data_IF_247553603966
#
_entry.id   IF_247553603966
#
_cell.length_a   1.000
_cell.length_b   1.000
_cell.length_c   1.000
_cell.angle_alpha   90.00
_cell.angle_beta   90.00
_cell.angle_gamma   90.00
#
_symmetry.space_group_name_H-M   'P 1'
#
loop_
_entity.id
_entity.type
_entity.pdbx_description
1 polymer ?
#
# COMPACT_ATOMS: atom_id res chain seq x y z
N UNK A 1 31.97 -3.81 39.93
CA UNK A 1 32.39 -4.27 38.48
C UNK A 1 31.19 -4.66 37.13
N UNK A 2 30.17 -3.88 37.76
CA UNK A 2 28.88 -3.86 36.96
C UNK A 2 28.90 -2.62 36.18
N UNK A 3 29.17 -2.64 35.23
CA UNK A 3 28.62 -1.34 34.05
C UNK A 3 28.31 -1.74 33.21
N UNK A 4 27.08 -1.61 32.37
CA UNK A 4 26.22 -1.88 30.97
C UNK A 4 26.34 -0.20 30.69
N UNK A 5 26.15 -1.00 29.18
CA UNK A 5 26.01 0.05 28.04
C UNK A 5 24.99 1.31 28.27
N UNK A 6 24.81 1.91 27.95
CA UNK A 6 23.33 2.84 27.83
C UNK A 6 22.74 2.87 27.05
N UNK A 7 21.44 2.41 27.58
CA UNK A 7 20.31 1.91 25.84
C UNK A 7 20.42 2.15 24.72
N UNK A 8 20.35 4.34 25.24
CA UNK A 8 20.55 4.65 24.01
C UNK A 8 21.23 5.08 23.02
N UNK A 9 22.70 4.16 23.85
CA UNK A 9 23.58 3.82 22.54
C UNK A 9 23.09 2.61 22.18
N UNK A 10 23.31 1.26 22.96
CA UNK A 10 23.02 0.46 22.18
C UNK A 10 21.84 -0.16 21.72
N UNK A 11 20.78 0.19 21.75
CA UNK A 11 19.72 0.17 21.01
C UNK A 11 20.17 0.38 19.17
N UNK A 12 20.18 1.29 18.87
CA UNK A 12 20.55 1.72 17.52
C UNK A 12 21.38 0.54 16.56
N UNK A 13 22.15 -0.22 17.71
CA UNK A 13 23.20 -1.16 17.77
C UNK A 13 22.39 -2.69 16.94
N UNK A 14 21.39 -3.01 17.49
CA UNK A 14 19.91 -3.54 16.87
C UNK A 14 20.14 -3.83 15.38
N UNK A 15 19.90 -2.91 14.51
CA UNK A 15 19.86 -2.95 13.67
C UNK A 15 21.41 -3.65 12.59
N UNK A 16 22.54 -3.30 13.03
CA UNK A 16 23.41 -4.29 12.19
C UNK A 16 23.47 -6.03 13.43
N UNK A 17 23.41 -6.12 14.43
CA UNK A 17 23.39 -7.06 15.41
C UNK A 17 22.23 -7.85 14.68
N UNK A 18 21.42 -7.77 13.92
CA UNK A 18 20.23 -8.32 13.62
C UNK A 18 20.33 -8.77 12.05
N UNK A 19 20.91 -7.67 11.20
CA UNK A 19 21.17 -8.45 10.39
C UNK A 19 22.81 -9.54 10.21
N UNK A 20 23.85 -8.79 11.15
CA UNK A 20 24.32 -10.00 11.50
C UNK A 20 24.03 -11.72 11.49
N UNK A 21 22.96 -11.34 12.66
CA UNK A 21 22.55 -12.72 13.13
C UNK A 21 21.39 -13.25 11.74
N UNK A 22 21.01 -12.61 11.15
CA UNK A 22 20.74 -13.27 9.56
C UNK A 22 21.39 -13.65 8.80
N UNK A 23 22.29 -13.21 8.99
CA UNK A 23 23.43 -13.61 7.78
C UNK A 23 23.69 -15.29 8.75
N UNK A 24 24.08 -14.78 9.93
CA UNK A 24 24.19 -16.24 10.41
C UNK A 24 23.52 -17.35 9.81
N UNK A 25 21.88 -17.16 10.10
CA UNK A 25 21.16 -18.24 10.04
C UNK A 25 20.97 -18.47 8.31
N UNK A 26 21.13 -17.71 7.22
CA UNK A 26 21.71 -17.81 5.87
C UNK A 26 22.55 -18.76 5.79
N UNK A 27 23.94 -19.02 6.35
CA UNK A 27 25.14 -19.95 6.35
C UNK A 27 25.77 -19.06 5.16
N UNK A 28 25.59 -17.62 5.43
CA UNK A 28 26.88 -16.98 4.96
C UNK A 28 26.89 -16.04 6.09
N UNK A 29 27.85 -15.49 7.28
CA UNK A 29 28.02 -14.91 8.51
C UNK A 29 28.41 -13.75 7.98
N UNK A 30 29.13 -13.32 6.70
CA UNK A 30 29.57 -12.41 5.92
C UNK A 30 28.41 -11.64 5.16
N UNK A 31 27.53 -12.18 4.32
CA UNK A 31 26.34 -11.39 3.38
C UNK A 31 26.04 -10.51 4.16
N UNK A 32 25.65 -10.16 5.55
CA UNK A 32 25.26 -8.58 6.03
C UNK A 32 25.97 -7.43 5.09
N UNK A 33 27.41 -7.60 5.28
CA UNK A 33 28.25 -6.56 4.93
C UNK A 33 28.08 -5.97 3.42
N UNK A 34 27.06 -6.85 2.37
CA UNK A 34 26.29 -6.73 1.19
C UNK A 34 25.66 -5.18 1.50
N UNK A 35 24.86 -4.82 2.72
CA UNK A 35 23.99 -3.86 3.09
C UNK A 35 24.23 -3.01 3.76
N UNK A 36 25.63 -3.14 4.35
CA UNK A 36 26.46 -2.17 6.12
C UNK A 36 27.60 -2.12 5.20
N UNK A 37 28.29 -2.44 3.91
CA UNK A 37 29.63 -1.72 3.39
C UNK A 37 29.66 -1.43 1.54
N UNK A 38 28.78 -1.78 0.90
CA UNK A 38 28.47 -1.53 -0.36
C UNK A 38 28.14 -0.10 -0.12
N UNK A 39 28.87 0.80 -0.86
CA UNK A 39 28.58 2.13 -1.26
C UNK A 39 27.38 2.35 -2.26
N UNK A 40 26.71 1.42 -2.72
CA UNK A 40 25.58 1.47 -3.94
C UNK A 40 24.49 0.84 -2.75
N UNK A 41 24.60 0.78 -2.02
CA UNK A 41 23.42 0.02 -1.09
C UNK A 41 22.42 1.68 -0.08
N UNK A 42 21.53 1.70 -0.51
CA UNK A 42 20.56 2.72 -0.13
C UNK A 42 19.83 2.38 1.17
N UNK A 43 20.58 2.72 2.57
CA UNK A 43 19.87 2.24 4.10
C UNK A 43 18.69 3.09 4.17
N UNK A 44 17.40 3.26 4.60
CA UNK A 44 16.38 3.85 5.27
C UNK A 44 16.08 3.34 6.30
N UNK A 45 15.61 4.61 7.36
CA UNK A 45 15.71 4.05 8.79
C UNK A 45 14.12 5.04 9.22
N UNK A 46 13.03 4.48 9.01
CA UNK A 46 11.61 4.93 9.74
C UNK A 46 11.41 4.57 10.67
N UNK A 47 11.48 5.87 11.15
CA UNK A 47 11.30 6.32 12.52
C UNK A 47 10.03 7.47 13.01
N UNK A 48 9.58 7.67 14.38
CA UNK A 48 9.11 8.87 14.92
C UNK A 48 10.27 9.67 15.11
N UNK A 49 9.54 11.16 14.80
CA UNK A 49 10.20 12.56 14.93
C UNK A 49 11.36 12.69 16.57
N UNK A 50 10.55 11.88 17.48
CA UNK A 50 11.71 11.72 18.59
C UNK A 50 13.15 10.72 18.59
N UNK A 51 13.11 10.38 17.49
CA UNK A 51 14.50 9.45 17.41
C UNK A 51 15.35 10.37 16.36
N UNK A 52 15.09 11.04 15.83
CA UNK A 52 15.38 11.23 14.74
C UNK A 52 17.09 12.09 14.93
N UNK A 53 17.79 12.37 16.30
CA UNK A 53 18.88 12.47 16.60
C UNK A 53 19.28 10.88 17.00
N UNK A 54 18.89 10.62 17.14
CA UNK A 54 19.74 8.82 17.79
C UNK A 54 20.26 8.40 16.23
N UNK A 55 19.86 8.75 15.00
CA UNK A 55 19.62 8.03 13.40
C UNK A 55 20.32 9.08 12.54
N UNK A 56 20.57 10.29 13.22
CA UNK A 56 21.19 11.28 11.77
C UNK A 56 22.51 11.82 13.04
N UNK A 57 22.43 11.34 14.41
CA UNK A 57 24.13 12.15 15.01
C UNK A 57 24.52 10.38 15.24
N UNK A 58 23.74 9.81 16.59
CA UNK A 58 24.54 8.76 17.49
C UNK A 58 24.39 7.62 16.51
N UNK A 59 23.99 7.32 15.84
CA UNK A 59 23.89 6.14 15.39
C UNK A 59 25.51 6.01 14.16
N UNK A 60 25.28 7.39 13.08
CA UNK A 60 26.35 7.78 12.04
C UNK A 60 27.51 6.84 12.90
N UNK A 61 27.98 8.74 14.03
CA UNK A 61 28.72 8.24 15.25
C UNK A 61 29.46 6.89 15.44
N UNK A 62 28.40 6.07 15.49
CA UNK A 62 28.89 4.89 16.34
C UNK A 62 29.41 3.65 14.88
N UNK A 63 29.09 4.26 13.85
CA UNK A 63 29.28 2.93 12.37
C UNK A 63 30.31 3.68 11.97
N UNK A 64 31.06 5.14 12.22
CA UNK A 64 32.08 5.21 11.57
C UNK A 64 33.03 5.15 12.59
N UNK A 65 32.92 5.15 13.87
CA UNK A 65 34.32 4.52 14.92
C UNK A 65 34.31 3.06 14.62
N UNK A 66 33.18 2.02 14.58
CA UNK A 66 33.36 0.58 14.34
C UNK A 66 33.66 0.25 12.71
N UNK A 67 33.60 1.38 11.84
CA UNK A 67 34.29 1.08 10.15
C UNK A 67 35.50 1.47 10.20
N UNK A 68 35.98 2.37 11.34
CA UNK A 68 37.40 2.93 11.04
C UNK A 68 38.31 1.26 11.74
N UNK A 69 37.55 0.91 12.95
CA UNK A 69 38.13 -0.12 14.07
C UNK A 69 37.98 -1.32 12.77
N UNK A 70 37.24 -1.99 12.11
CA UNK A 70 36.93 -2.95 11.13
C UNK A 70 38.06 -3.43 10.01
N UNK A 71 38.39 -1.77 9.85
CA UNK A 71 39.12 -1.41 8.80
C UNK A 71 38.38 -1.09 7.45
N UNK A 72 37.39 -0.99 7.10
CA UNK A 72 36.12 -0.95 6.29
C UNK A 72 35.25 -0.02 6.57
N UNK A 73 34.69 1.07 5.92
CA UNK A 73 34.12 1.87 5.95
C UNK A 73 32.55 1.23 5.91
N UNK A 74 31.66 1.62 7.16
CA UNK A 74 29.97 1.42 7.02
C UNK A 74 29.60 2.19 6.30
N UNK A 75 28.20 1.97 5.77
CA UNK A 75 27.13 2.42 4.95
C UNK A 75 26.54 3.47 6.20
N UNK A 76 26.23 4.78 6.07
CA UNK A 76 25.46 5.67 6.48
C UNK A 76 24.15 5.48 6.34
N UNK A 77 23.12 5.73 6.65
CA UNK A 77 21.61 6.13 6.10
C UNK A 77 21.82 7.29 4.85
N UNK A 78 21.11 6.58 3.71
CA UNK A 78 20.65 7.38 2.60
C UNK A 78 19.77 8.35 3.03
N UNK A 79 18.86 7.62 3.51
CA UNK A 79 17.25 9.07 4.66
C UNK A 79 17.16 8.00 5.67
N UNK A 80 16.17 9.47 6.55
CA UNK A 80 15.95 8.93 7.90
C UNK A 80 14.56 9.50 7.47
N UNK A 81 13.25 8.50 7.08
CA UNK A 81 11.73 9.17 6.71
C UNK A 81 11.44 9.26 8.48
N UNK A 82 11.12 10.36 8.79
CA UNK A 82 10.35 10.46 10.05
C UNK A 82 8.62 10.37 10.21
N UNK A 83 8.30 9.88 10.74
CA UNK A 83 6.76 10.15 10.85
C UNK A 83 6.83 11.26 12.45
N UNK A 84 5.44 12.10 12.31
CA UNK A 84 4.60 12.94 13.20
C UNK A 84 4.34 12.19 13.90
N UNK A 85 3.62 12.71 15.25
CA UNK A 85 2.80 12.04 16.09
C UNK A 85 1.30 11.58 15.51
N UNK A 86 0.52 10.28 15.57
CA UNK A 86 -0.68 9.97 15.40
C UNK A 86 -0.95 9.78 16.96
N UNK A 87 -2.40 11.11 17.19
CA UNK A 87 -3.42 11.08 18.22
C UNK A 87 -4.49 10.07 18.23
N UNK A 88 -5.13 10.24 19.26
CA UNK A 88 -6.27 9.45 19.36
C UNK A 88 -7.18 10.50 19.90
N UNK A 89 -8.68 10.78 19.00
CA UNK A 89 -9.57 11.90 19.64
C UNK A 89 -9.22 12.97 19.81
N UNK A 90 -8.26 13.59 19.43
CA UNK A 90 -7.50 14.88 19.67
C UNK A 90 -6.43 14.47 20.89
N UNK A 91 -5.99 13.40 21.73
CA UNK A 91 -5.54 13.33 22.55
C UNK A 91 -4.30 12.20 22.14
N UNK A 92 -2.97 12.61 22.94
CA UNK A 92 -1.91 12.04 22.86
C UNK A 92 -2.03 10.73 23.71
N UNK A 93 -1.29 9.72 22.70
CA UNK A 93 -1.89 8.26 22.66
C UNK A 93 -1.10 8.16 23.99
N UNK A 94 -1.29 7.14 24.77
CA UNK A 94 -1.20 7.08 26.48
C UNK A 94 -1.60 5.52 26.75
N UNK A 95 -0.74 4.40 26.76
CA UNK A 95 -1.16 3.77 27.67
C UNK A 95 -1.34 3.37 29.35
N UNK A 96 -0.82 4.66 30.01
CA UNK A 96 -1.04 5.02 31.19
C UNK A 96 -2.50 5.47 31.57
N UNK A 97 -2.77 6.12 30.51
CA UNK A 97 -4.54 6.82 30.11
C UNK A 97 -5.42 5.69 29.69
N UNK A 98 -5.13 4.45 29.49
CA UNK A 98 -5.60 3.91 28.38
C UNK A 98 -6.15 4.54 26.82
N UNK A 99 -5.84 5.20 26.00
CA UNK A 99 -5.85 6.59 25.41
C UNK A 99 -5.00 6.03 24.14
N UNK A 100 -5.20 4.91 23.95
CA UNK A 100 -4.43 4.01 22.39
C UNK A 100 -5.41 3.28 22.16
N UNK A 101 -5.10 3.30 20.81
CA UNK A 101 -5.67 2.37 19.71
C UNK A 101 -4.48 1.11 19.48
N UNK A 102 -5.10 -0.41 19.87
CA UNK A 102 -4.08 -1.55 20.14
C UNK A 102 -4.21 -1.87 18.67
N UNK A 103 -3.12 -2.00 18.02
CA UNK A 103 -3.34 -2.88 16.60
C UNK A 103 -3.73 -4.09 16.29
N UNK A 104 -3.63 -5.15 17.54
CA UNK A 104 -4.15 -6.26 18.19
C UNK A 104 -5.48 -6.18 17.98
N UNK A 105 -6.12 -5.72 18.51
CA UNK A 105 -7.70 -5.66 19.11
C UNK A 105 -8.00 -5.33 17.74
N UNK A 106 -7.47 -4.59 16.94
CA UNK A 106 -8.21 -3.84 15.56
C UNK A 106 -8.31 -4.86 14.53
N UNK A 107 -7.20 -6.00 14.39
CA UNK A 107 -6.61 -6.93 13.44
C UNK A 107 -7.84 -8.31 13.54
N UNK A 108 -7.91 -8.25 14.78
CA UNK A 108 -9.14 -9.34 15.32
C UNK A 108 -10.94 -8.86 15.04
N UNK A 109 -11.02 -7.41 14.37
CA UNK A 109 -12.10 -7.02 14.13
C UNK A 109 -12.39 -6.29 12.97
N UNK A 110 -11.28 -6.06 12.42
CA UNK A 110 -11.46 -5.24 11.03
C UNK A 110 -10.73 -5.92 10.06
N UNK A 111 -10.70 -5.83 8.56
CA UNK A 111 -9.96 -6.48 7.97
C UNK A 111 -8.56 -5.57 7.50
N UNK A 112 -7.38 -5.89 7.55
CA UNK A 112 -6.11 -5.60 7.65
C UNK A 112 -5.64 -4.60 6.28
N UNK A 113 -6.45 -5.04 5.31
CA UNK A 113 -6.23 -4.31 4.71
C UNK A 113 -7.29 -2.46 4.60
N UNK A 114 -8.56 -2.42 5.44
CA UNK A 114 -8.95 -0.99 6.06
C UNK A 114 -8.13 -0.30 6.76
N UNK A 115 -7.46 -0.80 7.87
CA UNK A 115 -6.62 -0.17 8.94
C UNK A 115 -5.32 -0.17 7.79
N UNK A 116 -4.45 -0.70 6.82
CA UNK A 116 -3.46 -0.34 6.32
C UNK A 116 -4.02 0.93 5.61
N UNK A 117 -5.10 1.05 4.57
CA UNK A 117 -5.37 2.06 3.82
C UNK A 117 -5.53 3.21 4.73
N UNK A 118 -6.25 3.04 6.09
CA UNK A 118 -6.41 4.33 6.94
C UNK A 118 -5.40 4.70 7.29
N UNK A 119 -4.32 4.20 7.78
CA UNK A 119 -3.54 4.52 8.41
C UNK A 119 -2.29 5.12 7.40
N UNK A 120 -2.10 4.77 5.82
CA UNK A 120 -1.52 5.18 5.07
C UNK A 120 -2.29 6.88 4.87
N UNK A 121 -3.18 6.71 4.31
CA UNK A 121 -4.10 8.19 4.05
C UNK A 121 -4.04 8.80 5.01
N UNK A 122 -4.13 8.69 6.51
CA UNK A 122 -3.88 9.74 7.57
C UNK A 122 -2.32 9.57 7.84
N UNK A 123 -1.43 9.86 6.90
CA UNK A 123 0.08 9.27 7.68
C UNK A 123 0.58 10.69 7.93
N UNK A 124 0.84 10.75 9.27
CA UNK A 124 1.35 11.88 9.94
C UNK A 124 2.65 12.20 8.97
N UNK A 125 3.36 12.28 7.89
CA UNK A 125 4.36 12.95 7.73
C UNK A 125 4.77 14.33 7.53
N UNK A 126 3.86 15.51 7.33
CA UNK A 126 4.32 17.00 7.83
C UNK A 126 3.98 17.27 8.52
N UNK A 127 2.72 17.06 9.59
CA UNK A 127 2.05 17.27 10.56
C UNK A 127 1.93 15.99 11.57
N UNK A 128 1.44 16.70 13.00
CA UNK A 128 0.35 15.28 13.62
C UNK A 128 -0.87 15.03 13.05
N UNK A 129 -1.11 13.72 13.41
CA UNK A 129 -2.21 13.22 12.65
C UNK A 129 -3.51 12.78 13.48
N UNK A 130 -4.53 12.77 13.48
CA UNK A 130 -5.65 13.12 14.80
C UNK A 130 -6.76 10.86 13.96
N UNK A 131 -6.48 9.53 14.73
CA UNK A 131 -7.30 9.09 14.39
C UNK A 131 -8.91 8.34 15.24
N UNK A 132 -9.34 8.94 14.24
CA UNK A 132 -11.47 9.05 14.66
C UNK A 132 -11.65 8.13 14.05
N UNK A 133 -12.85 7.07 14.76
CA UNK A 133 -13.27 6.10 14.36
C UNK A 133 -14.19 6.50 13.03
N UNK A 134 -15.13 7.76 13.28
CA UNK A 134 -15.85 8.64 12.06
C UNK A 134 -14.76 8.42 11.08
N UNK A 135 -13.79 8.92 10.96
CA UNK A 135 -12.61 8.70 9.70
C UNK A 135 -12.53 7.72 9.29
N UNK A 136 -12.03 6.58 10.23
CA UNK A 136 -12.01 5.15 9.93
C UNK A 136 -13.02 4.73 9.14
N UNK A 137 -14.45 4.74 9.33
CA UNK A 137 -15.43 4.12 8.27
C UNK A 137 -15.71 5.15 7.59
N UNK A 138 -15.75 6.55 7.64
CA UNK A 138 -15.94 7.07 6.09
C UNK A 138 -14.74 7.46 5.10
N UNK A 139 -13.27 6.60 5.51
CA UNK A 139 -12.58 6.12 4.09
C UNK A 139 -12.78 5.21 3.65
N UNK A 140 -12.95 4.02 4.59
CA UNK A 140 -13.63 2.75 3.98
C UNK A 140 -14.50 2.94 3.14
N UNK A 141 -15.41 3.38 3.70
CA UNK A 141 -17.05 3.24 2.96
C UNK A 141 -17.00 4.34 1.75
N UNK A 142 -16.33 5.16 1.74
CA UNK A 142 -16.75 6.24 0.64
C UNK A 142 -15.45 6.31 -0.55
N UNK A 143 -14.37 5.47 0.16
CA UNK A 143 -13.24 5.42 -1.17
C UNK A 143 -13.01 4.34 -0.91
N UNK A 144 -12.43 2.95 -0.18
CA UNK A 144 -12.12 1.71 -0.27
C UNK A 144 -13.44 0.78 -1.34
N UNK A 145 -14.95 1.25 -0.64
CA UNK A 145 -16.30 0.82 -0.75
C UNK A 145 -16.72 1.22 -2.47
N UNK A 146 -17.03 2.39 -2.21
CA UNK A 146 -17.89 3.06 -3.36
C UNK A 146 -16.99 3.39 -4.41
N UNK A 147 -15.46 3.64 -4.09
CA UNK A 147 -14.58 3.89 -5.34
C UNK A 147 -14.07 2.61 -5.90
N UNK A 148 -13.11 2.31 -5.14
CA UNK A 148 -11.90 1.19 -5.64
C UNK A 148 -12.84 -0.08 -5.70
N UNK A 149 -13.57 -0.38 -4.69
CA UNK A 149 -14.06 -1.85 -4.79
C UNK A 149 -15.46 -1.85 -5.46
N UNK A 150 -16.57 -1.11 -5.61
CA UNK A 150 -17.40 -0.91 -6.47
C UNK A 150 -16.34 -0.69 -7.68
N UNK A 151 -16.02 0.03 -8.79
CA UNK A 151 -15.50 0.10 -9.70
C UNK A 151 -14.75 -1.42 -10.32
N UNK A 152 -14.29 -2.51 -9.30
CA UNK A 152 -13.67 -3.42 -9.52
C UNK A 152 -15.01 -4.56 -9.61
N UNK A 153 -15.83 -4.79 -8.32
CA UNK A 153 -17.02 -5.14 -8.47
C UNK A 153 -17.74 -5.20 -9.95
N UNK A 154 -18.11 -3.76 -10.24
CA UNK A 154 -18.80 -3.53 -11.30
C UNK A 154 -18.74 -3.86 -12.57
N UNK A 155 -17.41 -3.82 -12.83
CA UNK A 155 -16.36 -3.70 -14.06
C UNK A 155 -16.47 -5.58 -14.24
N UNK A 156 -16.02 -6.19 -13.01
CA UNK A 156 -15.76 -7.94 -13.42
C UNK A 156 -17.33 -8.33 -13.48
N UNK A 157 -18.50 -8.18 -12.44
CA UNK A 157 -19.40 -8.55 -13.08
C UNK A 157 -20.33 -8.49 -14.10
N UNK A 158 -19.89 -7.29 -14.64
CA UNK A 158 -20.65 -6.97 -16.14
C UNK A 158 -19.48 -7.56 -17.21
N UNK A 159 -18.44 -7.41 -17.29
CA UNK A 159 -17.97 -8.79 -17.77
C UNK A 159 -18.11 -10.14 -17.92
N UNK A 160 -18.27 -10.74 -16.61
CA UNK A 160 -18.64 -12.07 -16.21
C UNK A 160 -19.21 -12.52 -16.44
N UNK A 161 -20.63 -11.97 -16.41
CA UNK A 161 -22.26 -12.29 -16.78
C UNK A 161 -22.29 -12.13 -18.30
N UNK A 162 -21.78 -11.24 -19.18
CA UNK A 162 -22.13 -10.72 -20.64
C UNK A 162 -20.97 -11.78 -21.61
N UNK A 163 -20.12 -12.07 -20.87
CA UNK A 163 -18.86 -12.36 -21.97
C UNK A 163 -18.17 -13.70 -21.30
N UNK A 164 -19.71 -14.80 -21.07
CA UNK A 164 -19.28 -15.96 -20.70
C UNK A 164 -18.01 -16.61 -19.74
N UNK A 165 -17.44 -15.44 -18.72
CA UNK A 165 -16.64 -15.11 -17.95
C UNK A 165 -15.62 -14.98 -18.05
N UNK A 166 -15.31 -14.78 -19.17
CA UNK A 166 -14.08 -14.25 -20.18
C UNK A 166 -13.69 -12.64 -20.51
N UNK A 167 -12.12 -12.80 -20.36
CA UNK A 167 -11.99 -11.15 -20.63
C UNK A 167 -12.54 -11.21 -22.38
N UNK A 168 -12.81 -9.89 -22.54
CA UNK A 168 -13.61 -9.94 -24.26
C UNK A 168 -12.86 -9.16 -24.86
N UNK A 169 -12.91 -9.48 -26.02
CA UNK A 169 -12.01 -8.84 -27.42
C UNK A 169 -12.42 -7.52 -27.82
N UNK A 170 -11.50 -6.70 -27.43
CA UNK A 170 -11.98 -5.11 -27.71
C UNK A 170 -11.99 -4.45 -28.64
N UNK A 171 -11.64 -5.51 -30.37
CA UNK A 171 -10.79 -5.32 -31.36
C UNK A 171 -9.49 -4.08 -31.33
N UNK A 172 -9.86 -2.87 -32.22
CA UNK A 172 -8.95 -1.72 -31.92
C UNK A 172 -9.99 -0.45 -30.68
N UNK A 173 -8.63 -0.58 -30.03
CA UNK A 173 -9.13 0.63 -29.29
C UNK A 173 -9.21 1.60 -29.58
N UNK A 174 -9.87 2.63 -29.42
CA UNK A 174 -9.65 3.86 -29.59
C UNK A 174 -9.26 4.87 -28.81
N UNK A 175 -8.41 6.12 -29.09
CA UNK A 175 -8.24 7.38 -28.16
C UNK A 175 -8.14 7.57 -27.02
N UNK A 176 -9.61 7.14 -26.49
CA UNK A 176 -10.07 7.38 -25.26
C UNK A 176 -9.71 6.38 -24.41
N UNK A 177 -9.88 4.88 -25.09
CA UNK A 177 -9.20 4.01 -24.34
C UNK A 177 -7.95 3.72 -24.18
N UNK A 178 -7.05 4.16 -25.26
CA UNK A 178 -5.48 4.37 -25.01
C UNK A 178 -5.06 5.43 -24.24
N UNK A 179 -5.72 6.69 -24.11
CA UNK A 179 -5.50 7.55 -23.23
C UNK A 179 -5.53 7.21 -21.50
N UNK A 180 -6.64 6.60 -21.43
CA UNK A 180 -6.61 5.93 -19.84
C UNK A 180 -5.86 4.89 -19.46
N UNK A 181 -5.24 3.84 -20.48
CA UNK A 181 -4.08 3.08 -20.00
C UNK A 181 -2.91 4.17 -19.96
N UNK A 182 -2.75 4.80 -21.07
CA UNK A 182 -1.39 5.66 -20.74
C UNK A 182 -1.57 6.23 -19.22
N UNK A 183 -2.56 7.03 -19.03
CA UNK A 183 -2.83 7.50 -17.60
C UNK A 183 -2.47 6.84 -16.51
N UNK A 184 -2.59 5.57 -16.52
CA UNK A 184 -2.58 4.40 -15.75
C UNK A 184 -0.92 4.36 -15.59
N UNK A 185 -0.39 3.74 -16.70
CA UNK A 185 1.10 3.85 -16.70
C UNK A 185 2.35 4.60 -16.57
N UNK A 186 1.34 5.87 -16.94
CA UNK A 186 1.92 7.37 -16.10
C UNK A 186 2.25 7.16 -14.69
N UNK A 187 0.61 6.78 -14.29
CA UNK A 187 0.62 7.03 -12.87
C UNK A 187 1.18 5.93 -12.41
N UNK A 188 1.68 4.66 -12.82
CA UNK A 188 2.43 3.87 -12.05
C UNK A 188 3.72 4.33 -11.79
N UNK A 189 4.17 4.99 -12.85
CA UNK A 189 5.67 6.20 -12.93
C UNK A 189 5.35 6.96 -11.51
N UNK A 190 4.54 7.73 -11.86
CA UNK A 190 4.35 9.14 -10.55
C UNK A 190 4.49 7.87 -8.65
N UNK A 191 3.68 7.05 -9.05
CA UNK A 191 3.53 6.15 -7.76
C UNK A 191 4.75 6.00 -7.31
N UNK A 192 5.92 5.29 -8.32
CA UNK A 192 7.10 4.56 -7.75
C UNK A 192 7.86 5.96 -7.14
N UNK A 193 7.95 6.94 -7.59
CA UNK A 193 8.79 8.07 -7.98
C UNK A 193 8.14 8.63 -5.68
N UNK A 194 7.08 8.68 -5.79
CA UNK A 194 6.48 8.54 -4.75
C UNK A 194 6.99 8.06 -3.45
N UNK A 195 6.62 6.70 -3.74
CA UNK A 195 7.29 5.39 -2.67
C UNK A 195 8.67 6.18 -2.37
N UNK A 196 9.39 5.85 -3.53
CA UNK A 196 11.29 6.16 -3.31
C UNK A 196 11.30 7.38 -2.60
N UNK A 197 10.45 8.15 -2.57
CA UNK A 197 11.01 9.32 -1.95
C UNK A 197 10.30 9.33 -0.21
N UNK A 198 9.80 8.42 -0.10
CA UNK A 198 8.93 7.76 1.18
C UNK A 198 7.43 8.88 1.59
N UNK A 199 7.24 9.19 0.29
CA UNK A 199 5.53 10.48 0.00
C UNK A 199 4.75 9.69 -0.20
N UNK A 200 4.43 8.48 1.31
CA UNK A 200 3.36 7.29 0.59
C UNK A 200 2.14 7.71 0.52
N UNK A 201 1.37 8.87 1.77
CA UNK A 201 -0.01 9.24 1.18
C UNK A 201 -0.37 10.01 -0.10
N UNK A 202 1.10 10.77 -0.58
CA UNK A 202 0.75 11.30 -2.15
C UNK A 202 0.90 9.99 -3.28
N UNK A 203 1.72 8.79 -3.38
CA UNK A 203 1.00 7.77 -3.82
C UNK A 203 -0.11 6.78 -4.03
N UNK A 204 -0.92 7.13 -2.62
CA UNK A 204 -1.81 6.28 -2.15
C UNK A 204 -3.08 7.22 -2.82
N UNK A 205 -3.04 8.64 -2.62
CA UNK A 205 -4.02 9.38 -3.10
C UNK A 205 -3.86 9.10 -4.90
N UNK A 206 -2.86 9.19 -5.97
CA UNK A 206 -2.72 9.37 -6.98
C UNK A 206 -3.21 7.71 -7.53
N UNK A 207 -3.11 6.72 -6.75
CA UNK A 207 -4.05 5.98 -6.81
C UNK A 207 -5.18 5.88 -6.76
N UNK A 208 -5.49 6.29 -5.75
CA UNK A 208 -7.30 6.55 -5.75
C UNK A 208 -7.33 7.29 -7.28
N UNK A 209 -7.17 8.60 -6.98
CA UNK A 209 -7.59 9.84 -8.50
C UNK A 209 -7.44 8.56 -9.84
N UNK A 210 -6.75 7.81 -10.30
CA UNK A 210 -6.87 6.79 -11.00
C UNK A 210 -7.92 6.06 -11.01
N UNK A 211 -8.37 5.61 -9.91
CA UNK A 211 -9.03 4.77 -9.86
C UNK A 211 -10.75 5.67 -9.95
N UNK A 212 -10.92 6.81 -9.71
CA UNK A 212 -12.05 7.76 -10.29
C UNK A 212 -11.80 7.90 -11.10
N UNK A 213 -11.16 8.31 -12.10
CA UNK A 213 -11.02 8.51 -13.51
C UNK A 213 -11.27 7.35 -14.18
N UNK A 214 -11.33 6.09 -13.81
CA UNK A 214 -11.64 4.44 -14.20
C UNK A 214 -12.73 4.60 -14.37
N UNK A 215 -13.68 4.95 -13.09
CA UNK A 215 -14.85 4.81 -12.65
C UNK A 215 -15.72 6.13 -13.98
N UNK A 216 -15.48 7.08 -14.00
CA UNK A 216 -15.52 7.86 -14.45
C UNK A 216 -15.32 8.09 -16.09
N UNK A 217 -14.74 7.06 -16.62
CA UNK A 217 -14.26 6.00 -18.18
C UNK A 217 -15.33 5.24 -18.41
N UNK A 218 -15.72 3.92 -16.91
CA UNK A 218 -17.05 3.76 -17.49
C UNK A 218 -18.31 4.05 -17.68
N UNK A 219 -18.28 4.99 -16.57
CA UNK A 219 -19.63 5.62 -16.83
C UNK A 219 -20.21 6.31 -18.24
N UNK A 220 -19.09 7.35 -18.71
CA UNK A 220 -19.16 7.94 -19.86
C UNK A 220 -19.45 7.08 -21.19
N UNK A 221 -18.62 5.80 -20.94
CA UNK A 221 -18.94 4.68 -22.02
C UNK A 221 -20.15 4.41 -21.85
N UNK A 222 -20.46 3.63 -20.81
CA UNK A 222 -21.71 3.16 -20.37
C UNK A 222 -21.90 1.53 -20.34
N UNK A 223 -21.04 0.86 -20.67
CA UNK A 223 -21.18 -0.68 -21.61
C UNK A 223 -22.57 -1.31 -21.15
N UNK A 224 -23.50 -0.94 -20.29
CA UNK A 224 -24.17 -1.66 -20.49
C UNK A 224 -25.53 -1.12 -20.59
N UNK A 225 -25.73 -0.31 -21.14
CA UNK A 225 -26.47 0.51 -22.26
C UNK A 225 -26.40 0.01 -23.47
N UNK A 226 -24.86 -0.36 -23.77
CA UNK A 226 -24.17 -0.55 -25.27
C UNK A 226 -24.46 -1.88 -25.44
N UNK A 227 -24.58 -3.40 -24.45
CA UNK A 227 -24.78 -4.70 -24.57
C UNK A 227 -25.51 -4.97 -25.45
N UNK A 228 -26.84 -4.22 -25.44
CA UNK A 228 -28.02 -5.02 -26.49
C UNK A 228 -27.69 -4.82 -27.60
N UNK A 229 -27.38 -3.64 -27.94
CA UNK A 229 -27.21 -3.01 -29.49
C UNK A 229 -25.93 -2.53 -29.94
N UNK A 230 -24.74 -2.37 -29.21
CA UNK A 230 -23.49 -2.26 -29.49
C UNK A 230 -22.59 -3.13 -28.74
N UNK A 231 -22.51 -4.49 -28.72
CA UNK A 231 -21.49 -5.57 -27.65
C UNK A 231 -20.11 -5.36 -28.07
N UNK A 232 -19.57 -4.59 -29.47
CA UNK A 232 -18.35 -4.56 -29.86
C UNK A 232 -18.02 -3.34 -28.85
N UNK A 233 -18.53 -2.31 -28.98
CA UNK A 233 -18.17 -1.16 -28.42
C UNK A 233 -18.02 -1.71 -26.39
N UNK A 234 -19.17 -2.04 -26.20
CA UNK A 234 -19.17 -2.43 -24.66
C UNK A 234 -17.99 -3.97 -24.34
N UNK A 235 -17.58 -4.14 -25.69
CA UNK A 235 -15.99 -5.29 -24.81
C UNK A 235 -15.14 -4.53 -25.03
N UNK A 236 -14.88 -3.54 -25.59
CA UNK A 236 -13.76 -2.87 -25.91
C UNK A 236 -13.95 -1.66 -24.89
N UNK A 237 -14.48 -1.26 -24.15
CA UNK A 237 -14.82 -0.30 -22.62
C UNK A 237 -14.43 -1.36 -21.72
N UNK A 238 -15.14 -2.51 -21.31
CA UNK A 238 -15.16 -2.84 -20.45
C UNK A 238 -13.46 -3.81 -20.90
N UNK A 239 -12.97 -4.34 -21.37
CA UNK A 239 -11.75 -4.71 -21.92
C UNK A 239 -10.31 -3.78 -21.06
N UNK A 240 -10.53 -2.08 -21.75
CA UNK A 240 -9.95 -1.15 -21.27
C UNK A 240 -10.04 -1.29 -19.53
N UNK A 241 -11.43 -0.92 -19.40
CA UNK A 241 -11.57 -1.20 -17.55
C UNK A 241 -11.02 -2.11 -16.47
N UNK A 242 -11.12 -3.58 -17.22
CA UNK A 242 -10.16 -4.47 -16.97
C UNK A 242 -8.65 -4.07 -16.82
N UNK A 243 -8.25 -3.76 -17.90
CA UNK A 243 -6.93 -3.13 -18.08
C UNK A 243 -6.18 -2.34 -16.91
N UNK A 244 -6.83 -0.79 -16.61
CA UNK A 244 -6.50 0.15 -15.54
C UNK A 244 -6.77 -0.92 -14.47
N UNK A 245 -7.91 -1.66 -14.24
CA UNK A 245 -8.02 -2.84 -13.07
C UNK A 245 -6.67 -3.17 -12.58
N UNK A 246 -6.18 -3.83 -13.50
CA UNK A 246 -5.03 -4.68 -13.59
C UNK A 246 -4.05 -3.95 -13.76
N UNK A 247 -3.85 -2.35 -13.66
CA UNK A 247 -2.60 -1.40 -13.44
C UNK A 247 -2.56 -1.24 -11.88
N UNK A 248 -4.06 -0.86 -11.55
CA UNK A 248 -4.07 -0.23 -10.71
C UNK A 248 -3.99 -1.12 -9.47
N UNK A 249 -4.14 -2.40 -9.60
CA UNK A 249 -4.17 -3.64 -8.81
C UNK A 249 -2.50 -3.63 -8.17
N UNK A 250 -1.82 -3.17 -9.34
CA UNK A 250 -0.40 -2.98 -8.94
C UNK A 250 0.10 -2.25 -8.04
N UNK A 251 -0.14 -1.35 -8.53
CA UNK A 251 -0.12 0.55 -7.61
C UNK A 251 -0.79 0.35 -6.46
N UNK A 252 -2.03 -0.56 -5.71
CA UNK A 252 -2.48 -0.55 -4.76
C UNK A 252 -1.59 -1.46 -3.75
N UNK A 253 -0.92 -2.73 -4.39
CA UNK A 253 -0.06 -3.97 -3.96
C UNK A 253 0.58 -3.43 -2.71
N UNK A 254 1.35 -2.28 -2.38
CA UNK A 254 2.23 -1.90 -1.53
C UNK A 254 0.72 -1.29 -0.33
N UNK A 255 0.08 -1.00 -0.37
CA UNK A 255 -0.74 -0.73 0.76
C UNK A 255 -2.05 -1.52 1.05
N UNK A 256 -2.71 -2.22 -0.02
CA UNK A 256 -3.83 -3.09 0.32
C UNK A 256 -2.99 -4.71 -0.15
N UNK A 257 -2.40 -5.61 0.37
CA UNK A 257 -1.87 -6.68 -0.28
C UNK A 257 -2.83 -7.65 -0.24
N UNK A 258 -3.38 -7.81 0.86
CA UNK A 258 -4.64 -8.84 0.38
C UNK A 258 -5.37 -8.72 -0.30
N UNK A 259 -6.23 -8.01 -0.48
CA UNK A 259 -7.68 -7.16 -1.25
C UNK A 259 -7.05 -7.34 -3.02
N UNK A 260 -5.94 -6.57 -2.99
CA UNK A 260 -5.00 -6.93 -4.49
C UNK A 260 -5.00 -8.16 -4.91
N UNK A 261 -4.06 -8.80 -4.16
CA UNK A 261 -4.07 -10.52 -4.20
C UNK A 261 -5.08 -11.87 -4.91
N UNK A 262 -6.47 -11.12 -4.07
CA UNK A 262 -7.22 -11.57 -4.37
C UNK A 262 -7.88 -11.04 -5.12
N UNK A 263 -7.59 -10.01 -5.57
CA UNK A 263 -8.60 -9.70 -7.34
C UNK A 263 -7.40 -9.67 -8.14
N UNK A 264 -6.18 -10.19 -8.16
CA UNK A 264 -4.88 -10.92 -9.00
C UNK A 264 -5.84 -12.64 -9.21
N UNK A 265 -6.43 -13.19 -8.19
CA UNK A 265 -7.04 -14.57 -8.67
C UNK A 265 -8.54 -14.18 -9.19
N UNK A 266 -9.56 -13.27 -9.33
CA UNK A 266 -10.37 -12.84 -10.00
C UNK A 266 -10.29 -12.67 -11.27
N UNK A 267 -9.07 -11.90 -11.51
CA UNK A 267 -8.69 -11.73 -13.13
C UNK A 267 -7.76 -12.78 -13.64
N UNK A 268 -8.09 -14.29 -12.74
CA UNK A 268 -7.93 -15.49 -13.53
C UNK A 268 -6.26 -15.88 -13.49
N UNK A 269 -5.30 -14.74 -12.71
CA UNK A 269 -4.41 -15.50 -12.90
C UNK A 269 -4.16 -16.22 -11.62
N UNK A 270 -2.70 -16.90 -12.07
CA UNK A 270 -2.21 -18.70 -11.16
C UNK A 270 -1.02 -18.29 -10.37
N UNK A 271 -0.29 -16.70 -10.56
CA UNK A 271 1.21 -16.77 -10.10
C UNK A 271 0.42 -15.74 -8.73
N UNK A 272 2.00 -15.39 -7.74
CA UNK A 272 1.77 -14.48 -6.83
C UNK A 272 1.41 -13.09 -7.63
N UNK A 273 0.86 -11.90 -7.57
CA UNK A 273 1.08 -10.94 -7.79
C UNK A 273 2.29 -10.11 -8.20
N UNK A 274 3.01 -10.34 -7.32
CA UNK A 274 4.64 -10.28 -6.92
C UNK A 274 5.74 -10.23 -8.89
N UNK A 275 5.22 -11.25 -9.06
CA UNK A 275 5.65 -11.94 -10.46
C UNK A 275 5.25 -10.75 -11.47
N UNK A 276 4.07 -10.27 -11.32
CA UNK A 276 3.53 -8.96 -12.27
C UNK A 276 4.76 -7.61 -12.69
N UNK A 277 5.86 -7.62 -11.55
CA UNK A 277 6.37 -6.36 -11.38
C UNK A 277 5.65 -5.43 -11.26
N UNK A 278 6.64 -4.06 -11.09
CA UNK A 278 6.14 -2.58 -11.56
C UNK A 278 5.73 -2.67 -12.70
N UNK A 279 4.44 -3.02 -13.86
CA UNK A 279 3.89 -2.57 -14.69
C UNK A 279 2.65 -2.75 -15.52
N UNK A 280 2.19 -2.12 -16.42
CA UNK A 280 1.03 -2.65 -16.87
C UNK A 280 1.12 -3.81 -17.33
N UNK A 281 0.42 -4.65 -16.85
CA UNK A 281 -0.01 -6.14 -17.72
C UNK A 281 -1.27 -5.79 -17.93
N UNK A 282 -1.86 -6.15 -19.54
CA UNK A 282 -2.82 -6.12 -20.45
C UNK A 282 -3.08 -7.87 -20.28
N UNK A 283 -4.33 -7.95 -19.53
CA UNK A 283 -5.38 -9.67 -19.49
C UNK A 283 -5.25 -10.07 -21.02
N UNK A 284 -5.15 -11.32 -21.53
CA UNK A 284 -5.36 -11.84 -22.49
C UNK A 284 -6.82 -12.07 -23.16
N UNK A 285 -7.01 -11.27 -24.05
CA UNK A 285 -8.24 -11.96 -24.69
C UNK A 285 -8.78 -13.33 -24.50
N UNK A 286 -10.44 -13.73 -24.28
CA UNK A 286 -10.16 -14.73 -24.01
C UNK A 286 -10.47 -15.91 -22.58
N UNK A 287 -9.27 -15.37 -21.73
CA UNK A 287 -8.59 -15.50 -20.70
C UNK A 287 -9.94 -15.45 -19.89
N UNK A 288 -9.93 -17.19 -18.81
CA UNK A 288 -10.77 -16.71 -17.81
C UNK A 288 -10.66 -15.90 -16.91
N UNK A 289 -11.88 -15.40 -16.53
CA UNK A 289 -12.17 -14.62 -14.75
C UNK A 289 -13.15 -15.65 -14.35
N UNK A 290 -12.23 -15.37 -12.68
CA UNK A 290 -13.09 -16.04 -11.66
C UNK A 290 -14.53 -15.23 -11.24
N UNK A 291 -15.45 -16.21 -10.57
CA UNK A 291 -16.42 -14.88 -10.30
C UNK A 291 -16.30 -13.89 -9.44
N UNK A 292 -16.48 -12.88 -9.96
CA UNK A 292 -16.01 -11.90 -9.02
C UNK A 292 -16.77 -11.63 -7.33
N UNK A 293 -16.45 -10.79 -6.20
CA UNK A 293 -16.62 -10.58 -5.10
C UNK A 293 -15.92 -9.54 -4.77
N UNK A 294 -17.03 -8.76 -4.04
CA UNK A 294 -16.93 -7.49 -3.21
C UNK A 294 -15.37 -7.65 -2.64
N UNK A 295 -14.40 -6.70 -2.77
CA UNK A 295 -13.06 -6.62 -2.24
C UNK A 295 -13.57 -6.29 -0.73
N UNK A 296 -13.98 -5.45 -0.54
CA UNK A 296 -14.13 -4.66 0.80
C UNK A 296 -15.40 -4.91 1.31
N UNK A 297 -15.72 -4.82 3.03
CA UNK A 297 -16.98 -4.74 3.68
C UNK A 297 -16.98 -3.32 3.76
N UNK A 298 -18.74 -2.88 3.89
CA UNK A 298 -19.04 -1.73 4.62
C UNK A 298 -18.86 -1.88 5.92
N UNK A 299 -18.54 -0.45 6.53
CA UNK A 299 -18.86 -0.72 8.15
C UNK A 299 -19.63 -0.11 8.47
N UNK A 300 -20.61 -0.37 9.94
CA UNK A 300 -21.82 0.25 10.02
C UNK A 300 -21.27 1.38 10.20
N UNK A 301 -22.27 2.46 10.31
CA UNK A 301 -22.01 3.73 11.05
C UNK A 301 -21.49 3.72 12.59
N UNK A 302 -22.17 2.64 13.69
CA UNK A 302 -22.53 2.11 14.82
C UNK A 302 -21.44 1.89 15.48
N UNK A 303 -20.57 1.60 13.93
CA UNK A 303 -19.19 1.02 14.75
C UNK A 303 -18.03 2.47 15.58
N UNK A 304 -18.28 3.58 14.56
CA UNK A 304 -17.65 4.47 15.64
C UNK A 304 -17.81 4.50 16.78
N UNK A 305 -19.28 5.02 17.01
CA UNK A 305 -19.67 4.88 18.69
C UNK A 305 -19.12 4.27 19.38
N UNK A 306 -19.53 2.38 18.94
CA UNK A 306 -19.15 1.17 19.63
C UNK A 306 -17.51 1.11 20.37
N UNK A 307 -16.75 1.48 18.82
CA UNK A 307 -15.18 1.76 19.38
C UNK A 307 -15.04 2.84 20.40
N UNK A 308 -15.42 3.70 20.47
CA UNK A 308 -15.14 5.31 20.94
C UNK A 308 -15.93 4.98 22.58
N UNK A 309 -16.92 4.48 22.70
CA UNK A 309 -17.00 3.84 23.86
C UNK A 309 -15.97 2.71 24.94
N UNK A 310 -15.75 1.97 23.40
CA UNK A 310 -14.76 0.39 23.70
C UNK A 310 -13.46 1.42 24.59
N UNK A 311 -13.32 2.53 24.30
CA UNK A 311 -12.03 3.42 24.84
C UNK A 311 -12.14 4.53 25.92
N UNK A 312 -13.68 4.31 25.94
CA UNK A 312 -13.14 4.95 27.65
C UNK A 312 -14.06 4.22 28.52
N UNK A 313 -14.36 2.57 28.31
CA UNK A 313 -14.13 1.87 29.23
C UNK A 313 -12.75 1.45 29.88
#
# INVERSE_FOLDING_TARGET
>A
AEKRIYVWFENVVGYLSAAKEWAQQQGDPEVWREFWQNPECRSYYFIGKDNIFFHTMSWPMALMSYGDADGKPMNLAYDVPSNHFNNVAGRKASTSRNTAIWINDLIDRYDPDQLRYYLCATMPETSDSDFTWTDFVARNNNELVATWGNLVHRALTLTYRNFDGKVPDPGELDERCERLLKDVEDGLTAIDEQIGKANFRSGLSTAMSLAQETNKFLDETAPWKALPDDRPSAARSLYTVICAINGLKIAFYPYLPFSTERLHGYLGFGTPLSDDGWRLVRPTPGQDLREPQPLFVKLEPEIAEQEEERLAS
#
